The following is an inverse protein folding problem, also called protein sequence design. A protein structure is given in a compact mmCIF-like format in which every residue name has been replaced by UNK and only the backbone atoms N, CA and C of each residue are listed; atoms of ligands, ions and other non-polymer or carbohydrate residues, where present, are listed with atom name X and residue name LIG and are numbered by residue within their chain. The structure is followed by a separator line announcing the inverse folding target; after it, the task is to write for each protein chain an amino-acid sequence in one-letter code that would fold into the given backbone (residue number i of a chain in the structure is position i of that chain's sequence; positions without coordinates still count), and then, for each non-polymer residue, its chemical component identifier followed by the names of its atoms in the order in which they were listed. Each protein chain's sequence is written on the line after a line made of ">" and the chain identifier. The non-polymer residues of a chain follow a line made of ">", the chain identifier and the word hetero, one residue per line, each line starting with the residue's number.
data_IF_743643047048
#
_entry.id   IF_743643047048
#
_cell.length_a   1.000
_cell.length_b   1.000
_cell.length_c   1.000
_cell.angle_alpha   90.00
_cell.angle_beta   90.00
_cell.angle_gamma   90.00
#
_symmetry.space_group_name_H-M   'P 1'
#
loop_
_entity.id
_entity.type
_entity.pdbx_description
1 polymer ?
#
# COMPACT_ATOMS: atom_id res chain seq x y z
N UNK A 1 3.99 9.65 -23.20
CA UNK A 1 3.60 9.59 -21.89
C UNK A 1 4.39 8.45 -21.71
N UNK A 2 5.55 8.63 -21.29
CA UNK A 2 6.54 7.19 -20.73
C UNK A 2 5.99 6.70 -19.72
N UNK A 3 5.55 5.42 -19.96
CA UNK A 3 4.65 4.60 -19.13
C UNK A 3 5.92 3.63 -18.14
N UNK A 4 6.17 4.29 -16.95
CA UNK A 4 7.06 3.80 -15.94
C UNK A 4 6.21 1.99 -15.82
N UNK A 5 7.52 1.33 -16.31
CA UNK A 5 7.13 -0.01 -15.82
C UNK A 5 7.95 -0.18 -14.77
N UNK A 6 6.88 -0.71 -13.91
CA UNK A 6 7.08 -1.61 -12.43
C UNK A 6 8.01 -2.54 -12.29
N UNK A 7 8.86 -2.66 -11.66
CA UNK A 7 10.06 -4.09 -11.74
C UNK A 7 9.19 -4.90 -11.12
N UNK A 8 9.48 -6.28 -11.88
CA UNK A 8 8.34 -7.62 -11.41
C UNK A 8 9.42 -8.00 -10.36
N UNK A 9 8.92 -8.70 -9.12
CA UNK A 9 9.36 -8.78 -7.74
C UNK A 9 8.70 -10.34 -7.43
N UNK A 10 7.88 -11.03 -8.21
CA UNK A 10 7.01 -11.61 -7.62
C UNK A 10 7.68 -13.11 -7.79
N UNK A 11 9.26 -13.19 -8.58
CA UNK A 11 10.27 -14.52 -8.25
C UNK A 11 11.41 -14.56 -6.98
N UNK A 12 11.12 -13.52 -6.61
CA UNK A 12 11.85 -13.28 -5.41
C UNK A 12 11.41 -14.82 -4.13
N UNK A 13 12.83 -14.70 -3.85
CA UNK A 13 13.25 -16.09 -2.76
C UNK A 13 11.87 -16.21 -1.97
N UNK A 14 11.33 -16.36 -1.04
CA UNK A 14 10.51 -16.49 0.33
C UNK A 14 12.20 -16.49 1.17
N UNK A 15 11.94 -15.66 2.53
CA UNK A 15 13.20 -16.04 4.09
C UNK A 15 12.64 -16.91 4.55
N UNK A 16 13.39 -18.18 4.93
CA UNK A 16 13.54 -19.25 5.36
C UNK A 16 14.10 -18.48 7.25
N UNK A 17 12.88 -18.66 7.94
CA UNK A 17 13.01 -18.14 9.41
C UNK A 17 13.28 -19.72 10.21
N UNK A 18 14.26 -19.37 10.79
CA UNK A 18 14.55 -19.80 12.22
C UNK A 18 13.32 -21.02 13.25
N UNK A 19 13.73 -22.22 13.64
CA UNK A 19 12.40 -22.66 14.30
C UNK A 19 12.18 -22.11 15.70
N UNK A 20 12.84 -20.87 16.42
CA UNK A 20 12.53 -20.08 17.54
C UNK A 20 11.51 -19.23 17.53
N UNK A 21 10.83 -18.85 18.18
CA UNK A 21 9.54 -18.39 18.45
C UNK A 21 9.80 -17.02 19.69
N UNK A 22 10.11 -15.65 19.72
CA UNK A 22 9.64 -14.90 20.59
C UNK A 22 8.12 -14.45 20.81
N UNK A 23 7.39 -14.51 21.99
CA UNK A 23 5.83 -13.87 22.05
C UNK A 23 6.11 -12.55 22.78
N UNK A 24 5.27 -11.62 22.59
CA UNK A 24 5.37 -10.44 22.89
C UNK A 24 3.59 -10.17 22.80
N UNK A 25 3.69 -9.81 24.27
CA UNK A 25 1.81 -9.29 24.92
C UNK A 25 1.47 -8.56 23.73
N UNK A 26 0.34 -8.70 22.97
CA UNK A 26 -0.34 -7.31 21.89
C UNK A 26 -1.43 -6.55 22.73
N UNK A 27 -1.65 -7.29 23.21
CA UNK A 27 -3.41 -6.82 23.95
C UNK A 27 -4.13 -7.72 24.68
N UNK A 28 -5.22 -7.43 25.68
CA UNK A 28 -5.64 -8.44 26.14
C UNK A 28 -7.42 -7.78 25.82
N UNK A 29 -8.43 -9.06 25.21
CA UNK A 29 -9.40 -8.71 25.27
C UNK A 29 -10.64 -8.61 26.22
N UNK A 30 -11.66 -8.56 25.55
CA UNK A 30 -12.88 -7.98 26.25
C UNK A 30 -13.42 -8.76 27.51
N UNK A 31 -12.91 -10.37 27.40
CA UNK A 31 -12.79 -11.16 28.47
C UNK A 31 -11.71 -11.59 29.21
N UNK A 32 -10.52 -10.29 29.11
CA UNK A 32 -9.60 -10.90 29.81
C UNK A 32 -8.66 -11.73 29.73
N UNK A 33 -8.60 -12.34 28.23
CA UNK A 33 -7.78 -13.38 27.79
C UNK A 33 -6.24 -12.16 26.84
N UNK A 34 -5.02 -13.02 27.26
CA UNK A 34 -3.70 -12.65 26.36
C UNK A 34 -4.05 -12.70 25.59
N UNK A 35 -3.71 -11.96 24.33
CA UNK A 35 -2.96 -12.41 22.80
C UNK A 35 -1.80 -11.63 22.59
N UNK A 36 -1.46 -12.89 22.14
CA UNK A 36 -0.11 -12.86 22.12
C UNK A 36 0.45 -12.05 20.28
N UNK A 37 1.29 -11.50 20.16
CA UNK A 37 1.90 -11.02 18.51
C UNK A 37 3.31 -12.34 18.37
N UNK A 38 3.49 -13.31 17.83
CA UNK A 38 4.32 -14.33 17.38
C UNK A 38 5.76 -13.36 16.59
N UNK A 39 6.90 -13.84 17.11
CA UNK A 39 8.20 -13.47 16.23
C UNK A 39 8.86 -14.50 16.33
N UNK A 40 9.46 -14.43 14.77
CA UNK A 40 10.37 -15.75 14.42
C UNK A 40 11.58 -15.48 14.78
N UNK A 41 12.63 -16.33 14.50
CA UNK A 41 13.90 -16.32 14.83
C UNK A 41 14.51 -15.70 12.96
N UNK A 42 15.14 -15.00 13.13
CA UNK A 42 15.77 -14.35 12.20
C UNK A 42 17.29 -14.90 11.95
N UNK A 43 17.88 -14.83 12.93
CA UNK A 43 19.26 -15.19 13.01
C UNK A 43 19.78 -14.46 14.26
N UNK A 44 20.82 -15.48 14.91
CA UNK A 44 21.18 -15.39 16.06
C UNK A 44 23.44 -15.59 16.14
N UNK A 45 23.42 -14.65 17.03
CA UNK A 45 25.35 -14.45 17.47
C UNK A 45 25.57 -15.46 19.22
N UNK A 46 26.38 -14.89 19.71
CA UNK A 46 26.84 -14.93 20.72
C UNK A 46 26.16 -14.33 21.61
N UNK A 47 26.02 -12.79 21.63
CA UNK A 47 25.46 -11.57 22.11
C UNK A 47 23.60 -11.66 21.83
N UNK A 48 23.31 -11.46 20.47
CA UNK A 48 21.99 -11.33 20.36
C UNK A 48 20.81 -12.36 19.61
N UNK A 49 20.07 -12.16 19.74
CA UNK A 49 18.84 -13.11 19.01
C UNK A 49 18.33 -11.77 18.31
N UNK A 50 18.20 -11.70 16.69
CA UNK A 50 16.86 -11.15 16.09
C UNK A 50 15.75 -11.93 15.68
N UNK A 51 14.71 -11.30 15.98
CA UNK A 51 13.25 -12.44 15.55
C UNK A 51 12.38 -10.82 14.78
N UNK A 52 11.56 -11.34 13.78
CA UNK A 52 10.33 -10.89 12.80
C UNK A 52 9.35 -10.85 13.43
N UNK A 53 8.22 -10.47 13.07
CA UNK A 53 6.70 -10.87 13.30
C UNK A 53 6.35 -10.31 11.16
N UNK A 54 6.03 -11.40 10.82
CA UNK A 54 5.24 -11.44 9.54
C UNK A 54 3.93 -10.66 9.45
N UNK A 55 3.38 -10.51 10.41
CA UNK A 55 2.19 -10.37 10.85
C UNK A 55 2.23 -8.76 10.74
N UNK A 56 2.86 -7.64 11.22
CA UNK A 56 3.31 -6.42 11.00
C UNK A 56 4.48 -6.56 10.63
N UNK A 57 5.36 -6.70 10.03
CA UNK A 57 6.68 -6.83 9.44
C UNK A 57 7.66 -6.08 10.36
N UNK A 58 7.46 -5.94 11.82
CA UNK A 58 8.29 -5.61 12.52
C UNK A 58 9.25 -6.55 13.51
N UNK A 59 10.18 -6.30 14.09
CA UNK A 59 10.95 -6.91 14.59
C UNK A 59 11.47 -6.72 16.40
N UNK A 60 11.85 -7.69 16.84
CA UNK A 60 12.38 -7.76 18.19
C UNK A 60 13.92 -7.95 18.48
N UNK A 61 14.64 -7.53 18.74
CA UNK A 61 16.23 -7.62 19.44
C UNK A 61 16.65 -7.73 20.75
N UNK A 62 16.63 -8.99 20.87
CA UNK A 62 16.98 -9.55 22.09
C UNK A 62 18.57 -9.70 22.73
N UNK A 63 19.22 -8.92 23.61
CA UNK A 63 20.24 -9.20 23.91
C UNK A 63 20.38 -10.64 25.07
N UNK A 64 21.29 -11.84 24.63
CA UNK A 64 21.27 -12.70 25.48
C UNK A 64 21.63 -13.12 27.22
N UNK A 65 22.74 -12.10 27.06
CA UNK A 65 23.03 -11.76 28.79
C UNK A 65 22.55 -11.11 29.75
N UNK A 66 22.01 -9.86 29.09
CA UNK A 66 21.26 -8.84 29.84
C UNK A 66 19.31 -9.81 30.05
N UNK A 67 18.78 -10.28 29.23
CA UNK A 67 17.85 -10.71 28.54
C UNK A 67 17.03 -9.47 28.20
N UNK A 68 17.08 -8.39 27.89
CA UNK A 68 16.73 -6.98 27.38
C UNK A 68 16.06 -7.41 26.24
N UNK A 69 14.84 -6.71 25.94
CA UNK A 69 14.55 -6.56 24.12
C UNK A 69 14.06 -5.26 23.89
N UNK A 70 14.52 -5.14 22.91
CA UNK A 70 14.21 -3.80 22.12
C UNK A 70 13.12 -4.34 20.68
N UNK A 71 12.08 -3.41 20.46
CA UNK A 71 11.29 -3.55 19.27
C UNK A 71 11.44 -2.79 18.96
N UNK A 72 11.25 -2.47 17.54
CA UNK A 72 10.77 -1.46 16.31
C UNK A 72 9.99 -0.77 16.41
N UNK A 73 8.71 -1.18 17.22
CA UNK A 73 7.47 -0.18 17.38
C UNK A 73 7.08 -0.58 18.53
N UNK A 74 6.68 0.60 19.39
CA UNK A 74 5.60 0.70 20.57
C UNK A 74 4.63 -0.69 20.86
N UNK A 75 4.50 -1.04 21.71
CA UNK A 75 3.42 -2.44 22.31
C UNK A 75 1.93 -1.33 21.40
N UNK A 76 1.01 -2.28 21.39
CA UNK A 76 -0.39 -2.31 20.41
C UNK A 76 -0.98 -1.03 22.15
N UNK A 77 -0.90 -2.07 22.77
CA UNK A 77 -1.81 -0.94 24.40
C UNK A 77 -0.93 0.07 24.32
N UNK A 78 0.29 0.95 23.77
CA UNK A 78 0.54 1.90 24.15
C UNK A 78 0.27 3.11 22.84
N UNK A 79 -0.51 2.47 21.83
CA UNK A 79 -0.40 3.05 20.94
C UNK A 79 -2.02 4.03 20.98
N UNK A 80 -2.05 5.32 21.84
CA UNK A 80 -3.19 5.88 21.79
C UNK A 80 -3.07 6.99 21.58
N UNK A 81 -2.96 6.50 19.71
CA UNK A 81 -2.84 8.20 19.22
C UNK A 81 -3.97 8.40 17.96
N UNK A 82 -3.68 9.88 17.45
CA UNK A 82 -4.30 9.59 16.40
C UNK A 82 -4.35 8.64 15.05
N UNK A 83 -4.98 8.36 14.45
CA UNK A 83 -5.12 7.55 13.42
C UNK A 83 -3.99 7.61 12.35
N UNK A 84 -3.32 8.91 12.04
CA UNK A 84 -1.85 8.80 11.27
C UNK A 84 -0.77 8.74 12.01
N UNK A 85 -1.19 9.24 13.54
CA UNK A 85 0.45 9.07 14.36
C UNK A 85 0.53 7.48 14.68
N UNK A 86 -0.51 7.02 14.87
CA UNK A 86 -0.70 5.41 15.21
C UNK A 86 -0.13 4.65 14.04
N UNK A 87 -0.68 5.00 12.70
CA UNK A 87 -0.09 4.26 11.77
C UNK A 87 1.77 4.69 11.55
N UNK A 88 2.31 6.17 11.94
CA UNK A 88 3.44 6.20 11.88
C UNK A 88 4.28 5.64 13.15
N UNK A 89 3.58 5.16 14.14
CA UNK A 89 4.03 4.38 15.43
C UNK A 89 4.14 2.68 14.73
N UNK A 90 3.73 2.54 13.68
CA UNK A 90 3.82 0.78 13.27
C UNK A 90 4.66 0.99 12.40
N UNK A 91 5.11 2.11 11.77
CA UNK A 91 5.94 1.86 10.15
C UNK A 91 7.16 1.66 10.86
N UNK A 92 7.91 0.54 9.97
CA UNK A 92 9.21 0.60 9.77
C UNK A 92 10.20 1.40 8.49
N UNK A 93 9.51 2.02 8.14
CA UNK A 93 9.87 2.90 7.12
C UNK A 93 8.66 3.91 6.74
N UNK A 94 9.19 4.96 6.61
CA UNK A 94 8.37 6.66 5.97
C UNK A 94 8.98 7.09 5.15
N UNK A 95 8.95 7.28 3.81
CA UNK A 95 9.66 8.08 3.27
C UNK A 95 8.47 9.56 2.71
N UNK A 96 9.32 10.60 2.67
CA UNK A 96 8.85 11.96 1.98
C UNK A 96 8.57 12.24 0.69
N UNK A 97 8.12 12.67 -0.18
CA UNK A 97 8.53 12.65 -1.67
C UNK A 97 7.33 13.67 -2.11
N UNK A 98 8.17 14.58 -3.45
CA UNK A 98 7.63 15.27 -3.95
C UNK A 98 7.23 15.02 -5.59
N UNK A 99 5.73 15.26 -5.22
CA UNK A 99 5.24 15.32 -6.93
C UNK A 99 6.10 16.37 -8.15
N UNK A 100 6.61 15.97 -8.78
CA UNK A 100 7.21 17.53 -9.82
C UNK A 100 6.00 17.91 -10.59
N UNK A 101 5.00 17.71 -10.96
CA UNK A 101 4.21 18.25 -11.51
C UNK A 101 3.13 18.37 -11.11
N UNK A 102 2.58 18.24 -9.58
CA UNK A 102 2.03 19.51 -8.84
C UNK A 102 2.47 20.17 -8.00
N UNK A 103 3.87 19.84 -7.86
CA UNK A 103 4.79 20.86 -6.59
C UNK A 103 4.60 20.32 -4.85
N UNK A 104 3.45 18.98 -4.52
CA UNK A 104 2.68 19.06 -3.91
C UNK A 104 4.00 17.95 -2.99
N UNK A 105 4.00 18.12 -1.53
CA UNK A 105 4.63 17.28 -0.33
C UNK A 105 3.90 15.91 -0.22
N UNK A 106 3.94 15.07 -0.19
CA UNK A 106 3.32 13.76 0.82
C UNK A 106 3.82 13.16 1.50
N UNK A 107 3.76 12.50 2.82
CA UNK A 107 4.65 11.60 3.24
C UNK A 107 3.75 9.83 3.33
N UNK A 108 4.67 8.67 2.93
CA UNK A 108 4.40 8.08 3.08
C UNK A 108 4.75 6.94 3.41
N UNK A 109 4.17 6.20 4.70
CA UNK A 109 4.46 5.48 5.75
C UNK A 109 4.10 3.63 5.04
N UNK A 110 5.35 2.71 5.56
CA UNK A 110 4.98 1.35 5.32
C UNK A 110 4.10 0.44 5.76
N UNK A 111 3.26 0.59 6.98
CA UNK A 111 2.17 0.52 7.53
C UNK A 111 0.69 0.80 6.67
N UNK A 112 0.27 1.80 6.28
CA UNK A 112 -0.75 2.14 5.75
C UNK A 112 -0.64 1.93 4.07
N UNK A 113 0.50 2.65 3.76
CA UNK A 113 0.92 2.67 2.36
C UNK A 113 1.45 1.23 1.91
N UNK A 114 1.76 0.16 2.63
CA UNK A 114 1.79 -0.86 1.94
C UNK A 114 1.23 -2.25 2.97
N UNK A 115 1.27 -2.62 4.16
CA UNK A 115 1.00 -3.31 4.99
C UNK A 115 -0.78 -3.40 4.86
N UNK A 116 -0.81 -2.35 5.67
CA UNK A 116 -2.70 -2.30 5.70
C UNK A 116 -3.57 -2.65 4.82
N UNK A 117 -2.62 -1.90 2.91
CA UNK A 117 -3.28 -2.45 2.10
C UNK A 117 -3.79 -4.02 1.28
N UNK A 118 -2.30 -4.57 2.19
CA UNK A 118 -2.24 -6.16 1.64
C UNK A 118 -3.22 -6.93 2.83
N UNK A 119 -2.92 -6.65 4.10
CA UNK A 119 -4.00 -7.05 4.57
C UNK A 119 -5.40 -6.90 4.27
N UNK A 120 -6.08 -6.32 4.09
CA UNK A 120 -7.31 -5.73 3.28
C UNK A 120 -7.66 -6.45 2.50
N UNK A 121 -6.37 -7.06 1.30
CA UNK A 121 -7.05 -7.25 0.02
C UNK A 121 -6.68 -9.15 0.54
N UNK A 122 -5.96 -9.43 1.65
CA UNK A 122 -5.84 -10.53 1.90
C UNK A 122 -7.24 -11.10 2.61
N UNK A 123 -7.96 -10.23 3.42
CA UNK A 123 -9.29 -10.01 4.62
C UNK A 123 -10.48 -9.98 3.50
N UNK A 124 -10.53 -9.53 2.43
CA UNK A 124 -10.67 -9.55 1.74
C UNK A 124 -11.24 -10.69 0.10
N UNK A 125 -10.48 -11.14 0.32
CA UNK A 125 -10.30 -12.20 -0.53
C UNK A 125 -9.83 -11.64 -2.31
N UNK A 126 -9.25 -10.93 -2.17
CA UNK A 126 -9.22 -9.68 -3.72
C UNK A 126 -8.08 -10.53 -4.70
N UNK A 127 -7.19 -10.75 -4.12
CA UNK A 127 -6.46 -11.46 -4.67
C UNK A 127 -6.56 -13.03 -5.62
N UNK A 128 -7.71 -13.47 -4.94
CA UNK A 128 -8.03 -14.96 -5.20
C UNK A 128 -7.62 -15.59 -6.82
N UNK A 129 -7.02 -16.15 -7.46
CA UNK A 129 -6.95 -16.78 -8.11
C UNK A 129 -6.20 -15.53 -9.36
N UNK A 130 -5.96 -14.62 -8.99
CA UNK A 130 -5.27 -13.70 -10.08
C UNK A 130 -3.59 -13.71 -9.15
N UNK A 131 -2.58 -13.32 -10.52
CA UNK A 131 -1.37 -12.72 -10.55
C UNK A 131 -0.73 -11.58 -10.25
N UNK A 132 -0.96 -11.40 -8.72
CA UNK A 132 -0.97 -9.66 -8.63
C UNK A 132 -0.13 -9.63 -8.10
N UNK A 133 0.88 -7.71 -8.12
CA UNK A 133 1.90 -7.45 -7.17
C UNK A 133 1.29 -7.45 -6.22
N UNK A 134 2.13 -7.93 -4.77
CA UNK A 134 1.81 -7.74 -3.24
C UNK A 134 2.51 -6.14 -3.09
N UNK A 135 1.95 -5.97 -2.06
CA UNK A 135 2.51 -4.59 -1.25
C UNK A 135 3.46 -4.52 -0.45
N UNK A 136 4.10 -6.14 -0.34
CA UNK A 136 5.22 -6.45 0.36
C UNK A 136 5.76 -7.61 0.13
N UNK A 137 7.23 -8.04 0.35
CA UNK A 137 7.85 -9.17 -0.11
C UNK A 137 8.58 -9.84 1.00
N UNK A 138 8.76 -10.42 1.70
CA UNK A 138 9.58 -11.38 2.61
C UNK A 138 10.98 -11.76 2.27
N UNK A 139 12.04 -11.70 1.99
CA UNK A 139 12.86 -11.96 1.49
C UNK A 139 14.37 -12.28 1.69
N UNK A 140 15.58 -13.13 1.37
CA UNK A 140 17.16 -12.61 1.41
C UNK A 140 17.50 -11.83 0.96
N UNK A 141 18.46 -10.82 1.37
CA UNK A 141 19.15 -9.89 1.19
C UNK A 141 20.67 -10.26 0.75
N UNK A 142 21.18 -10.29 -0.59
CA UNK A 142 22.49 -10.48 -1.30
C UNK A 142 23.12 -11.25 -0.28
N UNK A 143 23.37 -10.88 1.15
CA UNK A 143 24.52 -11.56 2.04
C UNK A 143 24.14 -13.29 2.66
N UNK A 144 22.43 -12.81 2.81
CA UNK A 144 21.99 -13.93 2.91
C UNK A 144 21.17 -13.40 4.33
N UNK A 145 20.81 -12.37 4.74
CA UNK A 145 20.08 -11.48 5.97
C UNK A 145 18.62 -11.95 5.17
N UNK A 146 17.87 -11.13 6.51
CA UNK A 146 16.43 -10.79 6.46
C UNK A 146 16.05 -9.32 5.10
N UNK A 147 15.37 -9.23 4.30
CA UNK A 147 14.73 -8.05 3.49
C UNK A 147 13.60 -8.36 3.66
N UNK A 148 12.73 -7.04 3.49
CA UNK A 148 11.96 -6.78 3.26
C UNK A 148 11.43 -5.87 2.38
N UNK A 149 11.01 -6.29 1.17
CA UNK A 149 10.81 -5.08 0.03
C UNK A 149 9.04 -4.66 0.18
N UNK A 150 9.28 -3.15 0.44
CA UNK A 150 8.19 -2.55 0.78
C UNK A 150 7.54 -2.15 -0.94
N UNK A 151 6.34 -1.96 -1.06
CA UNK A 151 5.59 -1.38 -2.59
C UNK A 151 4.86 -0.33 -1.70
N UNK A 152 5.35 0.54 -1.30
CA UNK A 152 4.41 1.66 -0.85
C UNK A 152 3.80 2.80 -1.92
N UNK A 153 2.24 2.51 -1.76
CA UNK A 153 1.70 2.94 -2.66
C UNK A 153 0.66 2.19 -2.84
N UNK A 154 -0.73 2.19 -3.38
CA UNK A 154 -1.97 1.37 -3.31
C UNK A 154 -1.46 0.62 -4.87
N UNK A 155 -1.01 -0.65 -5.00
CA UNK A 155 -1.40 -1.23 -5.96
C UNK A 155 -2.40 -1.49 -6.40
N UNK A 156 -2.80 -1.21 -7.59
CA UNK A 156 -3.85 -1.32 -8.62
C UNK A 156 -4.42 -2.43 -8.96
N UNK A 157 -5.25 -2.70 -8.59
CA UNK A 157 -5.93 -4.05 -8.66
C UNK A 157 -6.50 -4.52 -10.08
N UNK A 158 -6.15 -5.77 -10.62
CA UNK A 158 -7.19 -5.99 -12.01
C UNK A 158 -8.36 -6.29 -11.47
N UNK A 159 -8.73 -5.02 -12.58
CA UNK A 159 -10.57 -4.84 -12.33
C UNK A 159 -10.84 -6.12 -13.03
N UNK A 160 -12.20 -6.66 -12.66
CA UNK A 160 -12.57 -7.59 -13.08
C UNK A 160 -13.74 -6.89 -13.99
N UNK A 161 -13.83 -5.45 -14.35
CA UNK A 161 -14.73 -5.01 -15.94
C UNK A 161 -14.20 -4.42 -16.56
N UNK A 162 -14.63 -4.27 -17.91
CA UNK A 162 -13.88 -3.74 -18.58
C UNK A 162 -14.35 -1.56 -19.07
N UNK A 163 -12.90 -1.51 -18.97
CA UNK A 163 -12.74 0.59 -19.14
C UNK A 163 -13.76 0.53 -20.48
N UNK A 164 -14.04 -0.37 -21.55
CA UNK A 164 -14.40 -0.19 -22.65
C UNK A 164 -15.20 -0.89 -23.21
N UNK A 165 -16.38 -1.10 -23.47
CA UNK A 165 -17.27 -2.23 -24.39
C UNK A 165 -17.52 -1.76 -25.96
N UNK A 166 -17.61 -3.16 -26.26
CA UNK A 166 -18.47 -2.40 -27.77
C UNK A 166 -20.19 -2.31 -27.56
N UNK A 167 -20.57 -1.39 -27.86
CA UNK A 167 -22.44 -0.76 -28.02
C UNK A 167 -22.84 -1.88 -27.95
N UNK A 168 -22.86 -2.93 -29.30
CA UNK A 168 -23.59 -3.52 -29.13
C UNK A 168 -23.52 -5.31 -28.20
N UNK A 169 -21.88 -4.93 -27.58
CA UNK A 169 -22.35 -5.75 -26.27
C UNK A 169 -22.57 -5.18 -25.02
N UNK A 170 -22.78 -3.93 -24.90
CA UNK A 170 -23.07 -3.11 -23.74
C UNK A 170 -24.41 -3.87 -22.89
N UNK A 171 -25.30 -3.30 -24.20
CA UNK A 171 -26.70 -3.78 -24.25
C UNK A 171 -27.17 -5.00 -23.36
N UNK A 172 -26.67 -5.86 -23.78
CA UNK A 172 -26.79 -7.43 -23.13
C UNK A 172 -26.04 -7.50 -21.96
N UNK A 173 -24.70 -7.09 -21.76
CA UNK A 173 -24.64 -6.81 -20.63
C UNK A 173 -25.26 -6.38 -19.79
N UNK A 174 -25.63 -5.40 -19.51
CA UNK A 174 -26.36 -4.36 -19.14
C UNK A 174 -28.18 -4.95 -18.56
N UNK A 175 -28.62 -5.18 -19.97
CA UNK A 175 -30.15 -6.21 -19.38
C UNK A 175 -29.42 -7.74 -18.23
N UNK A 176 -28.67 -7.95 -18.48
CA UNK A 176 -28.12 -9.31 -17.32
C UNK A 176 -27.55 -8.69 -15.78
N UNK A 177 -26.65 -7.96 -15.92
CA UNK A 177 -26.34 -7.04 -14.74
C UNK A 177 -28.04 -6.29 -13.79
N UNK A 178 -28.86 -5.59 -14.73
CA UNK A 178 -30.08 -5.48 -14.23
C UNK A 178 -31.44 -6.86 -13.86
N UNK A 179 -30.62 -7.83 -14.23
CA UNK A 179 -31.45 -8.75 -14.27
C UNK A 179 -31.32 -9.86 -13.13
N UNK A 180 -30.31 -9.59 -12.45
CA UNK A 180 -28.99 -10.22 -11.65
C UNK A 180 -28.99 -9.60 -10.04
N UNK A 181 -28.80 -8.04 -10.48
CA UNK A 181 -28.42 -7.10 -9.61
C UNK A 181 -29.82 -5.83 -9.49
N UNK A 182 -30.75 -6.04 -10.22
CA UNK A 182 -32.04 -4.89 -10.11
C UNK A 182 -31.35 -3.53 -10.96
N UNK A 183 -32.50 -2.81 -10.67
CA UNK A 183 -32.14 -1.64 -11.22
C UNK A 183 -31.30 -0.62 -10.33
N UNK A 184 -30.82 -0.76 -9.14
CA UNK A 184 -29.72 -0.22 -8.86
C UNK A 184 -28.48 -0.45 -9.49
N UNK A 185 -28.31 -1.61 -10.05
CA UNK A 185 -26.95 -2.27 -10.67
C UNK A 185 -26.95 -1.35 -12.02
N UNK A 186 -28.45 -1.99 -12.65
CA UNK A 186 -28.34 -0.81 -14.09
C UNK A 186 -27.72 0.57 -13.73
N UNK A 187 -28.55 1.17 -12.87
CA UNK A 187 -28.33 2.63 -12.81
C UNK A 187 -26.89 3.19 -12.33
N UNK A 188 -26.49 2.34 -11.72
CA UNK A 188 -24.95 2.54 -11.33
C UNK A 188 -24.26 2.40 -12.29
N UNK A 189 -23.98 1.28 -13.43
CA UNK A 189 -23.60 1.03 -14.34
C UNK A 189 -23.65 2.20 -15.16
N UNK A 190 -24.89 2.36 -15.81
CA UNK A 190 -25.24 3.52 -16.54
C UNK A 190 -24.86 4.63 -16.19
N UNK A 191 -24.60 4.98 -14.99
CA UNK A 191 -23.71 6.31 -14.97
C UNK A 191 -22.73 6.49 -14.92
N UNK A 192 -21.74 5.23 -14.82
CA UNK A 192 -20.22 5.25 -15.28
C UNK A 192 -19.80 4.91 -16.83
N UNK A 193 -20.53 4.90 -17.14
CA UNK A 193 -20.27 4.66 -18.81
C UNK A 193 -20.71 5.24 -19.77
N UNK A 194 -20.17 5.90 -20.81
CA UNK A 194 -20.93 6.58 -21.63
C UNK A 194 -20.61 6.36 -23.37
N UNK A 195 -21.97 6.33 -23.68
CA UNK A 195 -21.49 6.03 -25.33
C UNK A 195 -20.82 6.38 -26.14
N UNK A 196 -19.78 6.61 -26.80
CA UNK A 196 -18.85 7.28 -27.43
C UNK A 196 -18.81 6.63 -29.00
N UNK A 197 -18.96 7.67 -30.25
CA UNK A 197 -18.80 7.26 -31.64
C UNK A 197 -18.28 8.55 -31.95
N UNK A 198 -17.46 8.66 -33.46
CA UNK A 198 -17.24 9.49 -34.28
C UNK A 198 -18.24 10.55 -34.35
N UNK A 199 -19.31 10.94 -34.49
CA UNK A 199 -20.40 12.14 -34.71
C UNK A 199 -20.37 12.63 -33.00
N UNK A 200 -20.66 11.67 -31.65
CA UNK A 200 -20.74 12.25 -30.95
C UNK A 200 -19.17 12.91 -29.94
N UNK A 201 -18.02 12.34 -30.64
CA UNK A 201 -16.59 12.50 -29.99
C UNK A 201 -16.56 14.46 -30.68
N UNK A 202 -16.90 14.14 -32.22
CA UNK A 202 -16.67 15.53 -32.87
C UNK A 202 -17.40 16.02 -32.39
N UNK A 203 -18.30 16.42 -31.79
CA UNK A 203 -19.34 17.58 -31.46
C UNK A 203 -19.01 18.36 -29.83
N UNK A 204 -18.17 19.80 -30.29
CA UNK A 204 -18.21 20.80 -29.18
C UNK A 204 -18.94 21.51 -28.53
N UNK A 205 -20.15 21.28 -29.09
CA UNK A 205 -21.68 21.83 -28.71
C UNK A 205 -22.48 20.98 -27.50
N UNK A 206 -22.21 19.57 -27.90
CA UNK A 206 -23.14 18.61 -27.05
C UNK A 206 -22.90 18.63 -25.69
N UNK A 207 -24.37 18.13 -25.04
CA UNK A 207 -24.02 18.25 -23.82
C UNK A 207 -24.18 16.78 -22.99
N UNK A 208 -24.05 16.01 -24.37
CA UNK A 208 -23.97 14.77 -24.37
C UNK A 208 -22.50 14.03 -23.38
N UNK A 209 -21.64 14.90 -23.68
CA UNK A 209 -20.33 14.82 -23.26
C UNK A 209 -19.54 15.93 -23.26
N UNK A 210 -19.26 16.27 -21.82
CA UNK A 210 -18.46 17.32 -21.40
C UNK A 210 -16.97 17.60 -21.96
N UNK A 211 -16.10 18.70 -21.58
CA UNK A 211 -14.90 18.38 -21.84
C UNK A 211 -14.25 17.38 -20.76
N UNK A 212 -14.50 17.97 -19.76
CA UNK A 212 -14.05 16.77 -18.19
C UNK A 212 -14.61 15.77 -18.44
N UNK A 213 -15.53 15.17 -19.10
CA UNK A 213 -15.68 14.00 -19.58
C UNK A 213 -14.81 13.04 -20.85
N UNK A 214 -14.84 13.59 -21.99
CA UNK A 214 -13.68 13.54 -22.70
C UNK A 214 -12.57 13.06 -22.43
N UNK A 215 -11.75 14.37 -21.08
CA UNK A 215 -10.09 14.04 -20.48
C UNK A 215 -10.25 12.60 -19.87
N UNK A 216 -10.98 12.05 -19.17
CA UNK A 216 -11.63 11.16 -18.14
C UNK A 216 -11.68 9.73 -18.96
N UNK A 217 -12.29 10.08 -19.78
CA UNK A 217 -12.68 8.88 -21.53
C UNK A 217 -11.41 8.64 -21.64
N UNK A 218 -10.35 9.76 -22.36
CA UNK A 218 -8.90 9.28 -22.61
C UNK A 218 -7.85 8.86 -21.75
N UNK A 219 -8.31 9.21 -20.20
CA UNK A 219 -7.24 8.80 -19.21
C UNK A 219 -7.37 6.99 -18.93
N UNK A 220 -9.02 6.79 -18.98
CA UNK A 220 -9.22 5.37 -18.82
C UNK A 220 -9.13 4.56 -20.42
N UNK A 221 -9.29 4.87 -21.79
CA UNK A 221 -9.03 4.49 -23.33
C UNK A 221 -8.32 5.38 -23.81
N UNK A 222 -7.30 5.43 -23.50
CA UNK A 222 -6.24 6.25 -24.24
C UNK A 222 -6.23 6.06 -25.81
N UNK A 223 -6.32 4.88 -26.16
CA UNK A 223 -6.72 4.54 -27.77
C UNK A 223 -8.08 5.19 -28.43
N UNK A 224 -8.77 5.58 -27.56
CA UNK A 224 -10.38 5.75 -27.88
C UNK A 224 -10.38 6.54 -29.38
N UNK A 225 -9.69 7.24 -29.64
CA UNK A 225 -9.68 8.13 -31.21
C UNK A 225 -9.66 7.37 -32.53
N UNK A 226 -7.98 6.90 -31.83
CA UNK A 226 -7.94 5.30 -33.10
C UNK A 226 -9.08 4.37 -33.06
N UNK A 227 -9.40 4.27 -31.87
CA UNK A 227 -10.78 3.28 -32.30
C UNK A 227 -12.15 3.94 -33.38
N UNK A 228 -12.12 5.17 -32.28
CA UNK A 228 -13.21 6.08 -33.42
C UNK A 228 -13.00 6.11 -34.94
N UNK A 229 -11.50 6.44 -34.98
CA UNK A 229 -11.40 6.72 -36.62
C UNK A 229 -11.86 5.41 -37.37
N UNK A 230 -11.40 4.37 -36.91
CA UNK A 230 -11.83 3.05 -37.32
C UNK A 230 -13.68 2.73 -37.38
N UNK A 231 -14.11 3.34 -37.27
CA UNK A 231 -16.17 3.61 -37.22
C UNK A 231 -16.16 2.75 -36.06
N UNK A 232 -15.45 2.68 -35.00
CA UNK A 232 -16.17 2.00 -33.56
C UNK A 232 -17.24 2.84 -32.98
N UNK A 233 -18.39 2.26 -32.02
CA UNK A 233 -19.07 2.56 -31.43
C UNK A 233 -19.03 2.25 -29.85
N UNK A 234 -18.71 2.10 -28.74
CA UNK A 234 -18.25 1.70 -27.39
C UNK A 234 -19.02 2.84 -26.58
N UNK A 235 -18.80 2.05 -25.16
CA UNK A 235 -19.29 2.55 -23.50
C UNK A 235 -18.22 2.42 -22.93
N UNK A 236 -18.07 3.64 -22.65
CA UNK A 236 -16.47 4.22 -22.08
C UNK A 236 -16.12 4.37 -20.61
N UNK A 237 -15.89 4.00 -20.14
CA UNK A 237 -16.05 4.57 -18.34
C UNK A 237 -15.47 5.69 -18.40
N UNK A 238 -16.15 6.82 -17.87
CA UNK A 238 -15.85 8.23 -17.86
C UNK A 238 -15.67 8.55 -16.32
N UNK A 239 -15.59 7.90 -15.59
CA UNK A 239 -15.68 7.90 -14.05
C UNK A 239 -14.33 7.84 -13.73
N UNK A 240 -13.30 9.02 -13.14
CA UNK A 240 -12.33 8.55 -12.41
C UNK A 240 -11.38 8.44 -11.29
N UNK A 241 -13.33 8.44 -10.49
CA UNK A 241 -13.59 8.86 -9.20
C UNK A 241 -13.64 7.00 -8.57
N UNK A 242 -13.70 6.54 -9.54
CA UNK A 242 -14.30 5.04 -9.31
C UNK A 242 -12.94 4.16 -8.94
N UNK A 243 -11.72 4.41 -8.99
CA UNK A 243 -10.54 4.07 -8.72
C UNK A 243 -10.26 4.27 -7.55
N UNK A 244 -10.87 5.48 -6.74
CA UNK A 244 -10.30 5.96 -5.40
C UNK A 244 -11.71 4.92 -4.54
N UNK A 245 -12.77 4.80 -5.04
CA UNK A 245 -14.18 4.38 -4.19
C UNK A 245 -14.03 2.75 -4.24
N UNK A 246 -13.44 2.17 -3.45
CA UNK A 246 -13.77 0.50 -3.44
C UNK A 246 -14.87 0.18 -3.16
N UNK A 247 -15.96 0.59 -2.43
CA UNK A 247 -17.57 0.10 -2.37
C UNK A 247 -17.64 -0.01 -4.41
N UNK A 248 -17.68 1.18 -5.01
CA UNK A 248 -18.02 1.46 -6.35
C UNK A 248 -17.41 0.09 -6.84
N UNK A 249 -16.00 0.07 -7.25
CA UNK A 249 -15.21 -0.76 -7.85
C UNK A 249 -15.51 -1.88 -7.21
N UNK A 250 -16.07 -2.53 -5.78
CA UNK A 250 -16.46 -3.94 -6.17
C UNK A 250 -18.05 -4.22 -6.07
N UNK A 251 -18.91 -3.01 -6.14
CA UNK A 251 -19.97 -3.31 -6.71
C UNK A 251 -20.12 -3.63 -7.86
N UNK A 252 -19.10 -2.92 -8.65
CA UNK A 252 -18.94 -3.06 -10.63
C UNK A 252 -18.29 -4.06 -10.64
N UNK A 253 -17.38 -4.50 -10.44
CA UNK A 253 -16.90 -6.05 -10.29
C UNK A 253 -17.82 -7.30 -10.10
N UNK A 254 -18.55 -7.09 -8.89
CA UNK A 254 -20.21 -8.01 -8.49
C UNK A 254 -20.89 -8.13 -10.06
N UNK A 255 -21.21 -6.66 -10.48
CA UNK A 255 -22.34 -6.51 -11.17
C UNK A 255 -21.74 -7.28 -12.27
N UNK A 256 -20.54 -6.79 -12.84
CA UNK A 256 -19.92 -7.44 -14.53
C UNK A 256 -19.57 -9.13 -14.22
N UNK A 257 -19.27 -9.51 -13.11
CA UNK A 257 -19.13 -11.08 -12.46
C UNK A 257 -19.94 -11.84 -12.63
N UNK A 258 -21.47 -11.30 -12.63
CA UNK A 258 -22.78 -11.83 -13.13
C UNK A 258 -23.12 -11.63 -14.36
N UNK A 259 -22.76 -10.73 -15.03
CA UNK A 259 -23.09 -10.24 -16.05
C UNK A 259 -22.80 -11.51 -17.28
N UNK A 260 -22.19 -12.41 -17.50
CA UNK A 260 -21.69 -13.38 -18.02
C UNK A 260 -20.85 -12.88 -19.07
N UNK A 261 -20.28 -11.70 -18.84
CA UNK A 261 -18.22 -11.42 -19.68
C UNK A 261 -17.65 -12.50 -19.08
N UNK A 262 -16.97 -12.86 -19.54
CA UNK A 262 -15.43 -13.42 -19.61
C UNK A 262 -14.09 -12.77 -19.00
N UNK A 263 -13.09 -13.05 -18.64
CA UNK A 263 -11.80 -12.22 -18.12
C UNK A 263 -11.38 -12.22 -20.03
N UNK A 264 -11.15 -13.06 -20.67
CA UNK A 264 -10.80 -12.81 -21.65
C UNK A 264 -11.31 -11.86 -22.59
N UNK A 265 -12.64 -11.69 -22.22
CA UNK A 265 -13.21 -10.39 -22.81
C UNK A 265 -12.84 -9.11 -22.28
N UNK A 266 -12.77 -9.06 -20.81
CA UNK A 266 -12.58 -8.26 -20.51
C UNK A 266 -11.16 -7.88 -20.64
N UNK A 267 -9.90 -8.50 -21.15
CA UNK A 267 -8.80 -8.53 -21.17
C UNK A 267 -8.57 -7.72 -22.69
N UNK A 268 -9.08 -8.14 -23.58
CA UNK A 268 -9.17 -7.90 -24.86
C UNK A 268 -10.17 -6.09 -25.39
N UNK A 269 -10.75 -6.32 -24.38
CA UNK A 269 -11.49 -4.58 -24.23
C UNK A 269 -10.45 -3.81 -23.72
N UNK A 270 -9.89 -3.59 -22.39
CA UNK A 270 -8.91 -2.91 -21.74
C UNK A 270 -7.69 -3.09 -22.57
N UNK A 271 -7.41 -4.01 -23.08
CA UNK A 271 -6.24 -4.16 -24.48
C UNK A 271 -6.34 -2.82 -25.37
N UNK A 272 -7.48 -3.25 -26.10
CA UNK A 272 -7.76 -2.40 -27.12
C UNK A 272 -7.84 -0.94 -26.75
N UNK A 273 -8.55 -0.79 -25.54
CA UNK A 273 -8.77 0.47 -24.91
C UNK A 273 -6.98 0.93 -24.57
N UNK A 274 -6.34 0.59 -24.98
CA UNK A 274 -4.95 1.06 -24.58
C UNK A 274 -4.93 1.60 -23.25
N UNK A 275 -5.58 0.68 -21.99
CA UNK A 275 -5.84 1.24 -20.59
C UNK A 275 -4.91 0.38 -19.72
N UNK A 276 -3.89 0.76 -19.06
CA UNK A 276 -2.74 0.81 -18.43
C UNK A 276 -3.13 1.04 -16.97
N UNK A 277 -2.99 0.31 -15.93
CA UNK A 277 -3.00 0.55 -14.43
C UNK A 277 -1.87 1.27 -14.09
N UNK A 278 -1.94 2.84 -13.55
CA UNK A 278 -1.37 3.29 -13.17
C UNK A 278 -0.53 3.40 -12.10
N UNK A 279 0.39 2.33 -12.29
CA UNK A 279 1.65 2.18 -10.98
C UNK A 279 2.62 3.24 -10.53
N UNK A 280 2.46 4.25 -11.46
CA UNK A 280 3.32 5.68 -11.33
C UNK A 280 3.57 6.15 -9.91
N UNK A 281 2.43 6.10 -9.03
CA UNK A 281 2.21 6.19 -7.68
C UNK A 281 3.13 5.18 -6.38
N UNK A 282 3.02 4.39 -6.77
CA UNK A 282 4.60 3.09 -6.38
C UNK A 282 5.83 3.71 -6.22
N UNK A 283 6.60 3.15 -5.19
CA UNK A 283 7.54 2.86 -4.52
C UNK A 283 8.30 1.85 -3.87
N UNK A 284 8.88 0.95 -5.05
CA UNK A 284 10.04 0.12 -4.11
C UNK A 284 11.15 0.46 -3.31
N UNK A 285 11.04 -0.06 -1.91
CA UNK A 285 11.69 -0.05 -0.85
C UNK A 285 12.45 -0.95 -0.23
N UNK A 286 13.81 -1.49 -0.71
CA UNK A 286 13.85 -2.95 -0.18
C UNK A 286 14.71 -2.20 0.99
N UNK A 287 14.30 -3.28 2.40
CA UNK A 287 15.22 -2.37 3.71
C UNK A 287 15.54 -3.99 4.58
N UNK A 288 16.72 -4.03 4.34
CA UNK A 288 17.87 -5.13 5.08
C UNK A 288 18.00 -5.15 6.33
N UNK A 289 17.83 -6.42 7.18
CA UNK A 289 18.52 -6.44 8.15
C UNK A 289 19.64 -7.52 8.50
N UNK A 290 20.63 -6.94 9.58
CA UNK A 290 21.60 -7.77 9.61
C UNK A 290 21.68 -7.70 11.16
N UNK A 291 22.22 -9.02 11.73
CA UNK A 291 22.36 -9.14 13.07
C UNK A 291 24.15 -9.53 12.82
N UNK A 292 25.14 -8.05 13.46
CA UNK A 292 26.42 -7.68 13.81
C UNK A 292 26.86 -8.18 15.04
N UNK A 293 28.16 -8.63 15.32
CA UNK A 293 28.64 -8.70 16.67
C UNK A 293 28.13 -8.19 17.83
N UNK A 294 27.74 -6.77 17.18
CA UNK A 294 27.69 -5.61 18.53
C UNK A 294 26.37 -4.70 18.31
N UNK A 295 25.58 -5.60 17.48
CA UNK A 295 24.47 -5.25 17.24
C UNK A 295 23.47 -5.46 16.05
N UNK A 296 22.40 -4.83 15.90
CA UNK A 296 21.49 -4.75 14.90
C UNK A 296 22.07 -3.80 13.61
N UNK A 297 22.01 -3.85 12.69
CA UNK A 297 22.78 -3.24 11.76
C UNK A 297 20.84 -2.91 10.62
N UNK A 298 20.83 -1.99 10.19
CA UNK A 298 19.27 -1.75 9.41
C UNK A 298 20.07 -1.25 7.90
N UNK A 299 19.62 -1.31 7.31
CA UNK A 299 20.04 -0.36 5.31
C UNK A 299 18.79 -0.33 4.60
N UNK A 300 18.60 0.88 3.83
CA UNK A 300 18.21 0.73 2.87
C UNK A 300 19.15 0.69 1.52
N UNK A 301 19.51 0.08 0.67
CA UNK A 301 20.07 0.61 -0.72
C UNK A 301 19.85 1.26 -1.77
N UNK A 302 20.32 2.51 -1.21
CA UNK A 302 19.43 3.71 -2.02
C UNK A 302 19.43 3.52 -3.99
N UNK A 303 20.58 2.71 -3.97
CA UNK A 303 20.19 2.05 -5.84
C UNK A 303 19.96 1.13 -5.79
N UNK A 304 18.48 0.11 -5.60
CA UNK A 304 17.43 -0.46 -5.30
C UNK A 304 16.04 0.01 -5.14
N UNK A 305 16.58 1.55 -5.06
CA UNK A 305 14.75 1.72 -4.79
C UNK A 305 14.29 2.16 -5.95
N UNK A 306 13.39 2.26 -6.65
CA UNK A 306 12.84 2.05 -7.82
C UNK A 306 11.02 2.65 -7.44
N UNK A 307 11.02 3.75 -8.27
CA UNK A 307 9.74 4.82 -8.90
C UNK A 307 10.47 5.13 -10.01
N UNK A 308 8.91 5.81 -10.52
CA UNK A 308 8.82 7.11 -11.54
C UNK A 308 9.58 8.02 -10.92
N UNK A 309 10.73 8.72 -11.14
CA UNK A 309 11.96 9.18 -10.70
C UNK A 309 11.51 10.59 -12.34
N UNK A 310 10.97 9.91 -13.54
CA UNK A 310 10.20 11.64 -14.11
C UNK A 310 9.61 12.48 -12.97
N UNK A 311 8.72 11.80 -12.75
CA UNK A 311 7.12 12.03 -11.59
C UNK A 311 7.67 12.57 -10.58
N UNK A 312 8.23 11.77 -9.61
CA UNK A 312 8.54 12.21 -7.93
C UNK A 312 10.42 12.29 -8.07
N UNK A 313 10.30 12.87 -6.54
CA UNK A 313 12.07 13.11 -5.73
C UNK A 313 11.48 12.49 -4.61
N UNK A 314 12.15 11.71 -4.20
CA UNK A 314 11.94 11.13 -2.70
C UNK A 314 13.22 12.06 -2.17
N UNK A 315 12.64 12.74 -0.90
CA UNK A 315 13.45 13.99 -0.38
C UNK A 315 14.29 13.41 1.48
N UNK A 316 13.54 12.63 1.93
CA UNK A 316 13.87 11.91 2.94
C UNK A 316 13.44 10.34 3.13
N UNK A 317 13.91 9.88 3.74
CA UNK A 317 13.91 8.37 4.53
C UNK A 317 14.35 8.01 6.19
N UNK A 318 12.86 7.79 6.67
CA UNK A 318 12.98 7.55 7.87
C UNK A 318 12.66 5.88 8.33
N UNK A 319 13.41 5.80 9.08
CA UNK A 319 13.90 4.06 9.51
C UNK A 319 13.61 3.96 10.73
N UNK A 320 12.42 3.17 11.28
CA UNK A 320 12.80 2.34 12.66
C UNK A 320 12.53 3.69 13.66
N UNK A 321 11.45 4.94 13.14
CA UNK A 321 11.65 5.94 14.00
C UNK A 321 11.12 5.89 15.47
N UNK A 322 10.66 4.57 15.81
CA UNK A 322 10.29 4.13 17.50
C UNK A 322 10.85 3.18 17.99
N UNK A 323 12.51 2.92 17.52
CA UNK A 323 13.08 1.77 17.78
C UNK A 323 13.02 1.89 19.41
N UNK A 324 13.12 0.59 20.31
CA UNK A 324 13.44 1.06 21.49
C UNK A 324 12.87 2.00 22.25
N UNK A 325 11.52 1.76 22.05
CA UNK A 325 10.52 2.91 22.48
C UNK A 325 9.87 2.73 23.50
N UNK A 326 9.75 2.99 24.81
CA UNK A 326 9.06 2.46 25.87
C UNK A 326 8.25 3.44 26.70
N UNK A 327 7.03 3.08 27.37
CA UNK A 327 6.03 3.51 27.97
C UNK A 327 6.57 4.23 29.75
N UNK A 328 5.70 4.63 30.49
CA UNK A 328 6.07 5.24 31.82
C UNK A 328 5.87 3.74 33.04
N UNK A 329 5.82 2.73 32.32
CA UNK A 329 5.58 1.29 33.71
C UNK A 329 6.73 0.38 33.12
N UNK A 330 7.77 1.36 32.19
CA UNK A 330 8.71 0.67 31.70
C UNK A 330 10.28 0.89 32.69
N UNK A 331 10.94 0.54 33.52
CA UNK A 331 12.43 0.27 33.90
C UNK A 331 13.36 0.87 32.86
N UNK A 332 14.13 1.95 32.72
CA UNK A 332 14.94 2.21 31.75
C UNK A 332 15.39 4.16 31.48
N UNK A 333 15.91 4.59 30.57
CA UNK A 333 16.09 5.84 30.28
C UNK A 333 16.88 5.89 28.80
N UNK A 334 16.73 7.68 28.81
CA UNK A 334 17.01 8.10 27.67
C UNK A 334 18.36 8.94 27.67
N UNK A 335 19.43 9.09 26.96
CA UNK A 335 20.05 10.08 27.47
C UNK A 335 20.06 10.83 26.05
N UNK A 336 19.99 12.38 26.56
CA UNK A 336 19.81 12.98 25.70
C UNK A 336 21.20 13.96 25.26
N UNK A 337 22.25 14.21 24.25
CA UNK A 337 23.00 15.02 24.34
C UNK A 337 22.83 16.17 24.04
N UNK A 338 22.54 16.74 25.65
CA UNK A 338 22.27 18.79 25.67
C UNK A 338 23.71 18.75 27.08
N UNK A 339 24.60 19.48 25.91
CA UNK A 339 25.67 20.09 26.68
C UNK A 339 26.53 18.45 27.00
N UNK A 340 26.32 18.90 29.06
CA UNK A 340 27.27 17.72 29.77
C UNK A 340 26.13 16.24 28.87
N UNK A 341 25.08 16.30 28.56
CA UNK A 341 24.06 15.18 28.99
C UNK A 341 22.93 15.08 29.74
N UNK A 342 21.66 14.72 29.16
CA UNK A 342 20.55 14.50 30.41
C UNK A 342 20.32 12.86 30.51
N UNK A 343 19.76 12.59 31.54
CA UNK A 343 19.25 11.39 31.74
C UNK A 343 17.70 11.59 31.70
N UNK A 344 16.60 10.97 31.14
CA UNK A 344 15.35 10.86 31.18
C UNK A 344 14.90 9.62 31.61
N UNK A 345 14.51 9.24 32.97
CA UNK A 345 13.79 7.92 32.88
C UNK A 345 12.43 8.09 32.77
N UNK A 346 12.13 6.29 31.69
CA UNK A 346 10.66 6.08 31.70
C UNK A 346 9.56 6.75 32.47
N UNK A 347 10.16 5.98 33.79
CA UNK A 347 9.19 6.06 34.99
C UNK A 347 9.88 7.49 35.75
N UNK A 348 9.77 8.42 34.88
CA UNK A 348 9.47 9.75 36.10
C UNK A 348 8.49 10.62 36.27
N UNK A 349 7.38 9.77 36.34
CA UNK A 349 5.89 10.44 36.80
C UNK A 349 6.11 11.80 36.04
N UNK A 350 6.50 12.18 34.60
CA UNK A 350 6.31 13.32 34.41
C UNK A 350 5.17 13.13 32.64
N UNK A 351 4.09 12.95 32.91
CA UNK A 351 3.14 12.92 31.69
C UNK A 351 2.74 14.43 31.39
N UNK A 352 3.81 14.79 30.13
CA UNK A 352 3.27 16.05 29.75
C UNK A 352 2.50 15.85 28.75
N UNK A 353 1.30 16.28 28.59
CA UNK A 353 -0.27 16.19 27.82
C UNK A 353 0.12 17.74 27.38
N UNK A 354 0.97 18.42 27.11
CA UNK A 354 1.33 19.57 26.19
C UNK A 354 2.13 20.09 25.01
N UNK A 355 1.37 19.82 24.07
CA UNK A 355 1.83 20.25 22.81
C UNK A 355 2.73 21.21 22.70
N UNK A 356 3.56 21.68 22.44
CA UNK A 356 4.21 22.54 22.02
C UNK A 356 5.74 22.53 22.91
N UNK A 357 6.54 21.83 23.30
CA UNK A 357 8.01 22.37 23.50
C UNK A 357 8.86 23.12 22.32
N UNK A 358 8.77 24.50 22.60
CA UNK A 358 9.73 25.17 21.09
C UNK A 358 10.81 25.72 22.08
N UNK A 359 11.54 24.51 21.76
CA UNK A 359 13.22 25.29 22.30
C UNK A 359 13.48 26.24 21.55
N UNK A 360 13.34 27.42 22.01
CA UNK A 360 14.14 28.70 21.08
C UNK A 360 15.55 28.05 20.73
N UNK A 361 16.43 28.10 19.67
CA UNK A 361 18.01 27.92 19.37
C UNK A 361 18.10 29.37 19.88
#
# INVERSE_FOLDING_TARGET
>A
TSTYAFPDVSGLPAFEFGDKVFNRLSEVDDNGEEIYKEYKLVEENDNYELYFSDSDLDIALVHKASGEVWFSNPSEQTIQASTGMSARMRSQLIIRTVDKTSESISTKNSYTDSLAYQKDRDENNLDAGKDVLKQYYITTNPEGGLRVVYIIGQVPLPYNFPVLIPEARYSELLATIEANGGLTARMLTEANYKLVNSTIWADTTSTTITNDQKDNIKSNAPNIEDLLAEGGSYYVLHSVSIWQNRLLLSNMEGYFAESGITAEEIDEYNDSAGFVSDNSNLFLVPMDYYLEADGLKVSVPSEEIEYDDSRYDITSITLMEYFGSADSTEEGYIVVPDGSGALINFNNGKVQLSSEMSIPL
#
